data_IF_367702203669
#
_entry.id   IF_367702203669
#
_cell.length_a   1.000
_cell.length_b   1.000
_cell.length_c   1.000
_cell.angle_alpha   90.00
_cell.angle_beta   90.00
_cell.angle_gamma   90.00
#
_symmetry.space_group_name_H-M   'P 1'
#
loop_
_entity.id
_entity.type
_entity.pdbx_description
1 polymer ?
#
# COMPACT_ATOMS: atom_id res chain seq x y z
N UNK A 1 9.21 -10.88 -0.53
CA UNK A 1 9.18 -9.01 -0.09
C UNK A 1 8.04 -8.52 0.35
N UNK A 2 8.08 -8.87 1.52
CA UNK A 2 6.68 -8.53 2.09
C UNK A 2 6.86 -7.22 2.77
N UNK A 3 5.05 -6.36 3.00
CA UNK A 3 5.39 -5.31 4.03
C UNK A 3 4.58 -5.60 5.25
N UNK A 4 4.96 -4.87 6.26
CA UNK A 4 4.50 -5.37 7.44
C UNK A 4 4.07 -4.45 8.59
N UNK A 5 3.26 -4.74 9.62
CA UNK A 5 2.79 -3.77 10.33
C UNK A 5 3.95 -3.51 11.80
N UNK A 6 3.91 -2.38 12.08
CA UNK A 6 4.48 -1.69 12.94
C UNK A 6 6.04 -1.98 14.05
N UNK A 7 5.82 -3.35 13.49
CA UNK A 7 6.23 -4.32 15.07
C UNK A 7 8.16 -5.24 14.28
N UNK A 8 7.70 -4.97 13.00
CA UNK A 8 8.52 -6.15 12.26
C UNK A 8 10.14 -5.32 11.75
N UNK A 9 10.05 -4.24 11.45
CA UNK A 9 11.53 -4.05 10.84
C UNK A 9 12.87 -3.79 11.50
N UNK A 10 13.08 -5.43 12.57
CA UNK A 10 14.09 -5.21 13.28
C UNK A 10 14.40 -6.23 13.70
N UNK A 11 14.45 -7.63 12.66
CA UNK A 11 14.52 -8.75 12.99
C UNK A 11 15.32 -9.69 11.53
N UNK A 12 16.75 -9.22 11.38
CA UNK A 12 17.39 -10.08 10.65
C UNK A 12 16.74 -11.78 10.20
N UNK A 13 15.75 -11.85 10.11
CA UNK A 13 15.45 -13.17 9.97
C UNK A 13 14.46 -13.29 8.35
N UNK A 14 15.16 -13.22 7.35
CA UNK A 14 15.10 -14.38 6.09
C UNK A 14 14.57 -13.66 5.20
N UNK A 15 12.95 -12.96 5.64
CA UNK A 15 12.00 -12.30 5.23
C UNK A 15 12.19 -10.76 5.17
N UNK A 16 12.74 -10.49 3.75
CA UNK A 16 12.81 -8.75 3.71
C UNK A 16 11.61 -7.79 3.93
N UNK A 17 10.83 -7.62 5.02
CA UNK A 17 10.72 -5.84 4.94
C UNK A 17 10.80 -5.22 4.46
N UNK A 18 10.43 -4.25 3.77
CA UNK A 18 10.73 -2.64 3.39
C UNK A 18 10.08 -1.54 3.72
N UNK A 19 8.93 -1.45 4.38
CA UNK A 19 8.33 -0.26 4.76
C UNK A 19 7.33 -0.71 5.86
N UNK A 20 6.81 0.75 6.66
CA UNK A 20 6.13 0.29 8.20
C UNK A 20 5.21 1.81 8.07
N UNK A 21 3.99 1.46 8.49
CA UNK A 21 3.32 2.68 8.73
C UNK A 21 2.84 2.54 10.22
N UNK A 22 2.74 3.54 11.26
CA UNK A 22 2.51 3.58 12.63
C UNK A 22 1.31 4.88 12.38
N UNK A 23 -0.08 3.91 13.03
CA UNK A 23 -0.77 4.91 13.53
C UNK A 23 -1.21 5.01 14.78
N UNK A 24 -1.54 5.93 15.36
CA UNK A 24 -2.11 6.77 16.62
C UNK A 24 -3.20 6.21 16.85
N UNK A 25 -4.19 5.73 17.18
CA UNK A 25 -5.66 6.12 17.72
C UNK A 25 -5.44 6.98 19.06
N UNK A 26 -5.81 8.18 19.04
CA UNK A 26 -6.04 8.78 20.65
C UNK A 26 -7.15 9.33 20.78
N UNK A 27 -7.86 7.74 21.66
CA UNK A 27 -9.25 7.47 22.15
C UNK A 27 -10.22 8.04 22.45
N UNK A 28 -9.58 9.71 22.78
CA UNK A 28 -10.06 10.55 23.30
C UNK A 28 -11.00 11.82 22.78
N UNK A 29 -10.75 11.29 21.35
CA UNK A 29 -11.48 12.58 20.28
C UNK A 29 -11.74 11.88 18.87
N UNK A 30 -11.88 10.63 18.73
CA UNK A 30 -11.94 10.01 17.67
C UNK A 30 -11.08 10.39 16.52
N UNK A 31 -10.06 10.90 16.86
CA UNK A 31 -9.13 11.51 15.54
C UNK A 31 -7.69 10.10 15.43
N UNK A 32 -7.79 9.18 14.43
CA UNK A 32 -6.99 8.57 14.35
C UNK A 32 -5.75 9.65 12.90
N UNK A 33 -4.69 9.59 13.26
CA UNK A 33 -3.50 10.15 12.84
C UNK A 33 -2.13 9.23 12.38
N UNK A 34 -2.02 9.19 11.39
CA UNK A 34 -0.62 8.88 11.11
C UNK A 34 0.92 8.90 11.65
N UNK A 35 1.74 8.68 12.46
CA UNK A 35 2.34 9.21 13.18
C UNK A 35 3.78 9.23 12.84
N UNK A 36 3.76 8.00 12.10
CA UNK A 36 5.24 8.06 11.15
C UNK A 36 4.92 7.02 9.86
N UNK A 37 6.02 6.87 8.80
CA UNK A 37 6.14 5.88 8.03
C UNK A 37 7.92 5.95 7.96
N UNK A 38 7.69 4.92 8.15
CA UNK A 38 9.47 4.28 7.82
C UNK A 38 9.85 3.44 6.52
N UNK A 39 11.20 3.38 6.19
CA UNK A 39 11.34 2.82 4.66
C UNK A 39 12.60 2.40 4.90
N UNK A 40 13.11 1.50 4.84
CA UNK A 40 14.33 0.81 4.65
C UNK A 40 15.11 1.35 3.65
N UNK A 41 16.05 1.83 3.60
CA UNK A 41 17.33 2.77 3.19
C UNK A 41 18.33 1.94 2.30
N UNK A 42 18.88 2.73 1.47
CA UNK A 42 19.84 1.95 0.18
C UNK A 42 19.47 0.85 -1.15
N UNK A 43 17.49 1.29 -0.96
CA UNK A 43 16.74 0.89 -2.20
C UNK A 43 17.09 1.72 -3.27
N UNK A 44 17.17 1.40 -4.79
CA UNK A 44 16.66 2.43 -6.06
C UNK A 44 15.86 2.88 -5.46
N UNK A 45 15.77 4.31 -6.12
CA UNK A 45 14.72 5.61 -6.02
C UNK A 45 13.65 5.07 -6.17
N UNK A 46 13.49 3.88 -7.65
CA UNK A 46 12.08 3.42 -8.28
C UNK A 46 11.40 2.93 -7.21
N UNK A 47 12.34 2.02 -6.51
CA UNK A 47 11.64 0.56 -5.13
C UNK A 47 11.18 1.97 -4.42
N UNK A 48 11.82 2.68 -4.12
CA UNK A 48 11.94 3.73 -2.85
C UNK A 48 10.28 4.24 -2.83
N UNK A 49 9.94 5.02 -4.04
CA UNK A 49 8.93 5.81 -4.50
C UNK A 49 7.95 4.80 -4.39
N UNK A 50 7.92 3.74 -4.92
CA UNK A 50 6.76 2.49 -4.84
C UNK A 50 6.58 2.53 -3.54
N UNK A 51 7.30 2.11 -2.45
CA UNK A 51 7.10 2.10 -1.38
C UNK A 51 6.63 2.96 -0.48
N UNK A 52 7.28 3.89 -0.51
CA UNK A 52 6.57 5.29 0.50
C UNK A 52 4.95 4.98 -0.76
N UNK A 53 4.32 5.62 -1.74
CA UNK A 53 3.83 5.64 -2.21
C UNK A 53 2.31 4.14 -1.75
N UNK A 54 2.97 2.91 -1.44
CA UNK A 54 2.32 2.27 -0.58
C UNK A 54 1.99 2.82 1.08
N UNK A 55 3.03 3.22 1.65
CA UNK A 55 2.69 3.54 3.06
C UNK A 55 2.06 4.61 3.27
N UNK A 56 2.12 5.54 2.08
CA UNK A 56 1.02 6.88 2.07
C UNK A 56 -0.59 6.20 1.31
N UNK A 57 -0.72 5.09 1.04
CA UNK A 57 -2.06 4.38 1.02
C UNK A 57 -2.29 4.08 2.27
N UNK A 58 -1.82 3.52 3.41
CA UNK A 58 -2.41 3.54 4.68
C UNK A 58 -2.92 4.31 5.32
N UNK A 59 -1.83 5.49 5.49
CA UNK A 59 -2.14 6.70 5.98
C UNK A 59 -3.23 7.41 5.55
N UNK A 60 -3.59 7.36 4.00
CA UNK A 60 -5.16 8.07 3.86
C UNK A 60 -6.14 7.07 3.81
N UNK A 61 -6.17 5.95 3.87
CA UNK A 61 -7.02 4.90 4.72
C UNK A 61 -7.23 5.03 6.18
N UNK A 62 -6.63 5.48 6.49
CA UNK A 62 -7.03 5.66 8.15
C UNK A 62 -8.27 6.73 8.19
N UNK A 63 -8.30 7.99 7.12
CA UNK A 63 -8.78 9.21 7.34
C UNK A 63 -10.33 8.86 6.43
N UNK A 64 -10.52 7.44 5.79
CA UNK A 64 -11.47 6.72 4.67
C UNK A 64 -12.40 6.08 5.96
N UNK A 65 -13.62 6.46 5.39
CA UNK A 65 -14.44 5.18 5.92
C UNK A 65 -14.30 3.80 5.62
N UNK A 66 -15.16 3.11 6.27
CA UNK A 66 -15.25 1.38 6.57
C UNK A 66 -14.12 0.83 6.72
N UNK A 67 -14.71 -0.44 7.72
CA UNK A 67 -13.70 -1.57 7.98
C UNK A 67 -13.27 -2.18 6.88
N UNK A 68 -12.24 -2.70 6.90
CA UNK A 68 -11.23 -3.62 5.46
C UNK A 68 -10.73 -4.35 6.36
N UNK A 69 -10.80 -5.45 5.58
CA UNK A 69 -10.11 -6.74 5.97
C UNK A 69 -8.26 -6.14 5.64
N UNK A 70 -7.68 -7.45 6.37
CA UNK A 70 -6.08 -6.53 5.57
C UNK A 70 -5.63 -7.03 4.52
N UNK A 71 -6.46 -8.15 3.76
CA UNK A 71 -6.51 -8.13 2.04
C UNK A 71 -6.78 -7.58 1.10
N UNK A 72 -7.91 -6.14 1.66
CA UNK A 72 -8.23 -5.33 0.89
C UNK A 72 -7.77 -3.90 1.45
N UNK A 73 -7.23 -3.83 2.84
CA UNK A 73 -6.04 -2.62 3.21
C UNK A 73 -5.04 -2.73 2.27
N UNK A 74 -4.50 -3.60 1.97
CA UNK A 74 -2.98 -3.75 1.29
C UNK A 74 -3.58 -3.93 -0.51
N UNK A 75 -4.17 -4.64 -0.62
CA UNK A 75 -5.14 -4.80 -2.03
C UNK A 75 -4.52 -2.98 -2.46
N UNK A 76 -5.27 -2.24 -1.87
CA UNK A 76 -5.52 -0.53 -2.25
C UNK A 76 -4.58 -0.15 -2.17
N UNK A 77 -3.64 -0.51 -1.02
CA UNK A 77 -1.99 0.29 -0.86
C UNK A 77 -1.08 -0.15 -2.25
N UNK A 78 -0.95 -0.89 -2.85
CA UNK A 78 -0.18 -1.98 -3.83
C UNK A 78 -1.17 -1.49 -5.23
N UNK A 79 -2.65 -1.32 -5.06
CA UNK A 79 -2.65 -0.44 -6.51
C UNK A 79 -2.47 1.09 -6.95
N UNK A 80 -2.20 1.93 -5.60
CA UNK A 80 -1.50 3.38 -5.61
C UNK A 80 -0.16 3.31 -5.44
N UNK A 81 0.73 2.11 -5.18
CA UNK A 81 1.99 1.89 -5.21
C UNK A 81 2.18 1.20 -7.01
N UNK A 82 1.44 1.10 -7.76
CA UNK A 82 1.23 0.69 -9.16
C UNK A 82 1.09 1.89 -9.97
N UNK A 83 -0.05 3.01 -9.10
CA UNK A 83 -0.11 4.54 -10.30
C UNK A 83 1.48 4.63 -9.79
N UNK A 84 2.04 5.24 -8.98
CA UNK A 84 3.05 5.46 -8.72
C UNK A 84 4.21 4.94 -9.87
N UNK A 85 4.51 3.79 -9.62
CA UNK A 85 5.31 3.22 -10.70
C UNK A 85 5.12 3.49 -12.62
N UNK A 86 3.51 2.87 -12.52
CA UNK A 86 3.16 3.45 -13.83
C UNK A 86 3.31 5.13 -14.35
N UNK A 87 3.16 5.79 -13.38
CA UNK A 87 3.46 7.25 -13.67
C UNK A 87 4.96 7.58 -14.08
N UNK A 88 6.11 6.50 -13.44
CA UNK A 88 7.39 7.02 -13.16
C UNK A 88 7.92 6.27 -14.74
N UNK A 89 7.33 4.96 -14.70
CA UNK A 89 7.86 4.76 -16.10
C UNK A 89 9.42 4.18 -16.32
N UNK A 90 9.79 3.33 -16.95
CA UNK A 90 10.95 2.97 -17.18
C UNK A 90 11.06 1.17 -16.54
N UNK A 91 12.10 0.79 -17.55
CA UNK A 91 12.19 -0.90 -17.29
C UNK A 91 12.44 -0.97 -15.58
N UNK A 92 12.94 -0.49 -14.57
CA UNK A 92 12.93 -0.87 -13.29
C UNK A 92 10.97 -0.76 -12.70
N UNK A 93 10.56 0.03 -13.09
CA UNK A 93 9.09 0.25 -12.99
C UNK A 93 8.37 -0.92 -13.56
N UNK A 94 8.81 -0.78 -15.08
CA UNK A 94 7.95 -2.48 -15.20
C UNK A 94 8.24 -3.82 -14.60
N UNK A 95 9.37 -3.61 -14.26
CA UNK A 95 10.07 -4.72 -13.43
C UNK A 95 9.11 -5.10 -12.58
N UNK A 96 8.97 -3.92 -11.51
CA UNK A 96 8.10 -4.05 -10.06
C UNK A 96 6.93 -4.08 -10.37
N UNK A 97 5.91 -3.79 -10.98
CA UNK A 97 4.23 -3.60 -11.42
C UNK A 97 4.53 -5.46 -11.83
N UNK A 98 5.43 -5.96 -12.63
CA UNK A 98 5.23 -7.37 -12.82
C UNK A 98 5.90 -8.25 -11.82
N UNK A 99 6.63 -7.79 -10.99
CA UNK A 99 6.65 -9.23 -9.71
C UNK A 99 5.12 -8.57 -9.01
N UNK A 100 4.69 -7.46 -8.73
CA UNK A 100 3.59 -7.14 -8.10
C UNK A 100 2.22 -8.18 -9.20
N UNK A 101 2.58 -8.00 -10.20
CA UNK A 101 1.60 -9.01 -10.65
C UNK A 101 1.21 -10.63 -10.65
N UNK A 102 2.55 -10.90 -10.64
CA UNK A 102 2.90 -12.29 -9.88
C UNK A 102 3.09 -12.95 -8.58
N UNK A 103 3.36 -11.91 -8.11
CA UNK A 103 3.57 -12.15 -6.32
C UNK A 103 2.42 -13.13 -5.64
N UNK A 104 2.81 -14.29 -5.52
CA UNK A 104 2.12 -15.28 -5.18
C UNK A 104 1.18 -15.38 -3.40
N UNK A 105 1.54 -14.41 -2.69
CA UNK A 105 1.53 -13.69 -1.68
C UNK A 105 -0.33 -13.77 -1.55
N UNK A 106 -0.97 -14.23 -0.88
CA UNK A 106 -2.71 -14.32 -0.47
C UNK A 106 -2.91 -12.83 0.10
N UNK A 107 -2.00 -12.01 0.66
CA UNK A 107 -2.32 -10.56 1.24
C UNK A 107 -2.13 -10.13 0.04
N UNK A 108 -0.84 -9.60 -0.36
CA UNK A 108 -0.21 -8.76 -1.12
C UNK A 108 -0.82 -9.29 -2.33
N UNK A 109 -0.76 -9.88 -2.99
CA UNK A 109 -0.67 -10.34 -4.30
C UNK A 109 -2.17 -10.71 -4.49
N UNK A 110 -2.64 -11.48 -4.00
CA UNK A 110 -3.90 -11.36 -4.30
C UNK A 110 -4.69 -10.55 -4.36
N UNK A 111 -5.03 -9.61 -3.46
CA UNK A 111 -5.08 -8.18 -2.59
C UNK A 111 -4.99 -7.08 -4.25
N UNK A 112 -4.08 -7.24 -4.63
CA UNK A 112 -3.77 -6.38 -5.45
C UNK A 112 -4.45 -6.59 -6.59
N UNK A 113 -4.58 -8.15 -7.20
CA UNK A 113 -5.18 -8.57 -8.28
C UNK A 113 -6.96 -8.36 -8.29
N UNK A 114 -7.23 -8.82 -6.83
CA UNK A 114 -8.78 -8.55 -6.73
C UNK A 114 -8.87 -6.84 -6.60
N UNK A 115 -8.06 -5.96 -6.32
CA UNK A 115 -8.59 -4.70 -6.29
C UNK A 115 -8.33 -4.00 -7.80
N UNK A 116 -7.42 -4.55 -8.64
CA UNK A 116 -7.36 -4.30 -10.21
C UNK A 116 -8.34 -4.95 -10.50
N UNK A 117 -9.09 -6.21 -10.73
CA UNK A 117 -10.10 -6.27 -11.35
C UNK A 117 -11.90 -5.84 -10.91
N UNK A 118 -11.73 -5.38 -9.89
CA UNK A 118 -12.94 -4.66 -9.39
C UNK A 118 -12.74 -3.02 -9.49
N UNK A 119 -11.39 -2.43 -9.78
CA UNK A 119 -11.24 -1.03 -10.27
C UNK A 119 -10.98 -0.47 -11.53
N UNK A 120 -10.51 -1.61 -12.15
CA UNK A 120 -8.92 -1.31 -12.86
C UNK A 120 -10.13 -0.63 -14.27
N UNK A 121 -10.92 -0.33 -14.82
CA UNK A 121 -12.16 -0.07 -15.36
C UNK A 121 -12.09 1.93 -15.02
N UNK A 122 -11.89 1.80 -13.85
CA UNK A 122 -11.96 3.52 -12.84
C UNK A 122 -10.36 4.07 -13.26
N UNK A 123 -10.55 5.44 -13.57
CA UNK A 123 -9.01 5.88 -13.06
C UNK A 123 -8.98 6.15 -11.98
N UNK A 124 -7.84 6.72 -11.67
CA UNK A 124 -7.52 6.71 -9.71
C UNK A 124 -8.12 7.36 -8.94
N UNK A 125 -8.14 9.10 -9.62
CA UNK A 125 -9.61 9.82 -9.44
C UNK A 125 -10.65 9.39 -9.11
N UNK A 126 -10.98 8.47 -9.44
CA UNK A 126 -12.62 7.61 -9.87
C UNK A 126 -12.52 6.84 -8.35
N UNK A 127 -11.39 6.01 -8.20
CA UNK A 127 -10.99 5.21 -7.11
C UNK A 127 -11.07 5.76 -5.74
N UNK A 128 -10.42 6.97 -6.05
CA UNK A 128 -9.99 8.14 -4.60
C UNK A 128 -11.46 8.18 -4.30
N UNK A 129 -12.16 8.84 -4.74
CA UNK A 129 -13.41 9.08 -4.80
C UNK A 129 -14.34 8.33 -4.43
N UNK A 130 -14.58 7.11 -4.70
CA UNK A 130 -15.18 5.54 -4.48
C UNK A 130 -14.96 5.23 -2.73
N UNK A 131 -13.38 5.28 -2.43
CA UNK A 131 -13.30 4.88 -1.38
C UNK A 131 -13.55 5.97 -0.21
N UNK A 132 -12.97 7.42 -0.63
CA UNK A 132 -13.89 8.38 0.55
C UNK A 132 -15.06 8.25 1.09
N UNK A 133 -15.86 8.26 -0.02
CA UNK A 133 -17.65 8.25 -0.20
C UNK A 133 -17.94 7.33 0.55
N UNK A 134 -17.21 6.06 0.40
CA UNK A 134 -18.39 4.83 0.26
C UNK A 134 -17.63 4.00 1.77
N UNK A 135 -15.69 3.97 1.70
CA UNK A 135 -15.11 3.03 2.21
C UNK A 135 -14.85 1.86 1.45
N UNK A 136 -15.74 1.50 0.69
CA UNK A 136 -15.77 -0.13 -0.34
C UNK A 136 -14.82 0.21 -1.58
N UNK A 137 -14.57 -0.62 -2.44
CA UNK A 137 -14.15 -0.98 -3.31
C UNK A 137 -14.90 -1.45 -4.77
#
# INVERSE_FOLDING_TARGET
>A
MELVEPGILRAGTGEGFVGETVVEQRRLRGVSGVQSIKVVSGMPATRFGHVVAHEMGHGWLTRCPGDRSLTTEEGICELIGSWWLRHRGGRLAAYYLEQMWQNPDPVYGDGYRSVCRKLGSLSPGEVVRRVETTGRL
#
